data_IF_724702438661
#
_entry.id   IF_724702438661
#
_cell.length_a   1.000
_cell.length_b   1.000
_cell.length_c   1.000
_cell.angle_alpha   90.00
_cell.angle_beta   90.00
_cell.angle_gamma   90.00
#
_symmetry.space_group_name_H-M   'P 1'
#
loop_
_entity.id
_entity.type
_entity.pdbx_description
1 polymer ?
#
# COMPACT_ATOMS: atom_id res chain seq x y z
N UNK A 1 -11.63 -8.49 6.51
CA UNK A 1 -10.79 -7.19 5.59
C UNK A 1 -9.64 -7.93 5.35
N UNK A 2 -8.56 -7.79 6.33
CA UNK A 2 -7.48 -7.87 6.21
C UNK A 2 -7.09 -9.67 6.04
N UNK A 3 -7.79 -10.17 6.75
CA UNK A 3 -7.39 -12.00 6.63
C UNK A 3 -8.16 -12.07 5.09
N UNK A 4 -9.17 -11.47 4.50
CA UNK A 4 -9.30 -11.53 3.42
C UNK A 4 -8.55 -10.81 1.91
N UNK A 5 -7.47 -9.76 1.99
CA UNK A 5 -6.38 -9.47 1.54
C UNK A 5 -5.73 -10.53 1.74
N UNK A 6 -5.39 -11.14 3.02
CA UNK A 6 -3.83 -12.09 2.93
C UNK A 6 -4.25 -13.77 2.06
N UNK A 7 -5.59 -14.15 2.09
CA UNK A 7 -5.70 -15.06 1.48
C UNK A 7 -6.22 -15.33 0.08
N UNK A 8 -6.02 -14.01 0.04
CA UNK A 8 -6.26 -13.34 -1.51
C UNK A 8 -4.38 -13.26 -2.72
N UNK A 9 -3.83 -13.26 -1.53
CA UNK A 9 -1.99 -13.32 -1.97
C UNK A 9 -2.01 -14.28 -1.90
N UNK A 10 -2.15 -15.09 -1.32
CA UNK A 10 -2.16 -16.76 -0.79
C UNK A 10 -2.70 -17.51 -2.21
N UNK A 11 -3.85 -17.28 -2.47
CA UNK A 11 -4.58 -17.76 -3.40
C UNK A 11 -4.30 -17.71 -4.66
N UNK A 12 -3.62 -16.36 -5.21
CA UNK A 12 -3.09 -15.74 -6.65
C UNK A 12 -1.64 -16.08 -6.42
N UNK A 13 -1.00 -16.46 -5.63
CA UNK A 13 0.60 -16.70 -5.47
C UNK A 13 1.18 -15.26 -5.57
N UNK A 14 0.68 -14.45 -5.07
CA UNK A 14 1.43 -12.76 -5.31
C UNK A 14 2.43 -12.62 -4.81
N UNK A 15 3.56 -12.52 -5.33
CA UNK A 15 4.93 -12.01 -4.32
C UNK A 15 5.18 -10.67 -4.25
N UNK A 16 4.29 -9.86 -4.25
CA UNK A 16 5.14 -8.76 -4.56
C UNK A 16 3.04 -6.96 -4.38
N UNK A 17 3.60 -6.36 -3.57
CA UNK A 17 2.14 -5.01 -4.08
C UNK A 17 3.18 -3.78 -4.34
N UNK A 18 2.30 -3.56 -5.42
CA UNK A 18 2.27 -2.04 -5.43
C UNK A 18 0.98 -1.39 -5.47
N UNK A 19 1.11 -0.08 -4.52
CA UNK A 19 -0.01 0.42 -3.92
C UNK A 19 -0.24 2.02 -4.14
N UNK A 20 -0.54 2.63 -5.16
CA UNK A 20 -0.97 3.76 -6.11
C UNK A 20 -2.22 4.44 -5.68
N UNK A 21 -1.33 5.52 -4.94
CA UNK A 21 -2.63 6.55 -3.91
C UNK A 21 -2.12 7.75 -3.47
N UNK A 22 -3.24 8.19 -2.67
CA UNK A 22 -2.89 9.46 -1.71
C UNK A 22 -2.47 9.07 -0.05
N UNK A 23 -3.21 9.62 1.00
CA UNK A 23 -2.65 9.50 2.12
C UNK A 23 -3.69 8.23 2.67
N UNK A 24 -4.83 7.45 2.25
CA UNK A 24 -5.27 6.03 2.40
C UNK A 24 -4.54 4.95 1.66
N UNK A 25 -4.11 5.27 1.10
CA UNK A 25 -2.63 4.28 -0.03
C UNK A 25 -1.71 4.19 1.16
N UNK A 26 -1.01 5.34 1.92
CA UNK A 26 -0.07 4.99 2.50
C UNK A 26 -0.85 4.52 4.31
N UNK A 27 -2.01 5.30 4.59
CA UNK A 27 -2.29 4.32 6.16
C UNK A 27 -2.79 3.14 5.75
N UNK A 28 -3.18 2.28 4.64
CA UNK A 28 -3.63 1.30 4.03
C UNK A 28 -2.44 0.27 3.95
N UNK A 29 -1.34 0.61 3.42
CA UNK A 29 -0.08 -0.03 3.56
C UNK A 29 0.41 -0.28 4.82
N UNK A 30 0.27 0.79 5.84
CA UNK A 30 1.02 0.80 7.26
C UNK A 30 0.17 -0.21 7.98
N UNK A 31 -1.39 -0.14 7.45
CA UNK A 31 -1.77 -1.35 8.54
C UNK A 31 -1.79 -2.51 8.31
N UNK A 32 -1.51 -3.27 6.48
CA UNK A 32 -0.69 -4.53 5.86
C UNK A 32 0.68 -4.62 6.59
N UNK A 33 1.30 -3.63 7.01
CA UNK A 33 2.66 -3.81 7.45
C UNK A 33 2.59 -4.33 8.63
N UNK A 34 1.51 -3.37 9.53
CA UNK A 34 1.58 -4.16 11.47
C UNK A 34 0.68 -5.59 11.03
N UNK A 35 -0.48 -5.69 9.84
CA UNK A 35 -0.98 -7.12 10.46
C UNK A 35 0.41 -8.24 9.78
N UNK A 36 1.35 -8.02 9.47
CA UNK A 36 2.32 -9.13 8.83
C UNK A 36 2.45 -10.04 10.26
N UNK A 37 2.13 -9.11 12.05
CA UNK A 37 2.38 -9.97 12.91
C UNK A 37 1.46 -11.78 12.97
N UNK A 38 0.16 -11.13 12.22
CA UNK A 38 -0.52 -12.19 12.26
C UNK A 38 -0.99 -13.00 10.80
N UNK A 39 -0.14 -12.49 9.85
CA UNK A 39 -0.51 -13.37 8.79
C UNK A 39 1.06 -12.96 7.60
N UNK A 40 1.64 -14.28 7.30
CA UNK A 40 2.67 -14.50 6.64
C UNK A 40 2.70 -14.46 5.57
N UNK A 41 1.50 -14.37 5.13
CA UNK A 41 1.11 -14.17 3.15
C UNK A 41 1.60 -12.69 3.21
N UNK A 42 1.41 -11.78 3.99
CA UNK A 42 1.58 -10.49 4.16
C UNK A 42 2.69 -10.01 3.82
N UNK A 43 3.73 -11.00 4.23
CA UNK A 43 5.25 -10.52 3.80
C UNK A 43 5.82 -10.16 3.01
N UNK A 44 5.22 -10.27 2.03
CA UNK A 44 5.92 -9.83 0.46
C UNK A 44 6.33 -8.17 0.69
N UNK A 45 7.05 -7.95 -0.42
CA UNK A 45 7.41 -6.82 -0.93
C UNK A 45 6.08 -5.67 -1.03
N UNK A 46 6.06 -4.75 -0.07
CA UNK A 46 5.41 -3.93 -0.40
C UNK A 46 5.92 -2.36 -0.62
N UNK A 47 5.20 -1.79 -1.84
CA UNK A 47 5.71 -0.39 -1.92
C UNK A 47 4.25 0.45 -2.27
N UNK A 48 4.57 1.55 -1.80
CA UNK A 48 3.86 2.96 -2.24
C UNK A 48 4.01 4.01 -3.43
N UNK A 49 2.99 3.99 -3.85
CA UNK A 49 3.45 5.14 -4.89
C UNK A 49 2.89 6.25 -4.80
N UNK A 50 3.13 7.48 -4.12
CA UNK A 50 2.31 8.95 -3.90
C UNK A 50 1.46 8.93 -5.41
N UNK A 51 0.06 9.43 -5.01
CA UNK A 51 -0.50 9.70 -6.24
C UNK A 51 -2.12 10.61 -5.92
N UNK A 52 -1.83 12.21 -5.66
CA UNK A 52 -2.76 12.95 -5.68
C UNK A 52 -2.31 14.16 -5.33
N UNK A 53 -3.39 14.94 -6.21
CA UNK A 53 -3.53 16.60 -6.24
C UNK A 53 -2.64 17.00 -4.76
N UNK A 54 -2.90 16.86 -3.84
CA UNK A 54 -2.67 17.58 -2.31
C UNK A 54 -1.35 17.52 -2.18
N UNK A 55 -0.75 16.88 -2.42
CA UNK A 55 1.11 16.49 -2.37
C UNK A 55 1.21 16.31 -0.90
N UNK A 56 0.25 15.80 0.07
CA UNK A 56 0.41 15.39 1.46
C UNK A 56 0.65 13.97 1.86
N UNK A 57 1.28 12.91 0.93
CA UNK A 57 1.83 11.81 0.89
C UNK A 57 3.03 11.66 1.80
N UNK A 58 3.49 11.02 2.93
CA UNK A 58 4.19 11.41 3.98
C UNK A 58 5.22 10.34 3.33
N UNK A 59 6.76 10.70 3.23
CA UNK A 59 7.62 9.93 2.81
C UNK A 59 8.13 10.21 1.24
N UNK A 60 7.46 11.60 0.70
CA UNK A 60 7.85 11.85 -0.64
C UNK A 60 7.63 13.39 -0.69
N UNK A 61 8.60 13.91 -1.53
CA UNK A 61 8.31 15.06 -1.71
C UNK A 61 7.58 15.65 -3.11
N UNK A 62 7.08 14.65 -3.77
CA UNK A 62 6.34 14.98 -5.24
C UNK A 62 4.97 13.64 -4.91
N UNK A 63 3.91 13.64 -5.33
CA UNK A 63 3.02 13.14 -5.66
C UNK A 63 2.23 12.90 -7.21
N UNK A 64 2.27 11.76 -8.00
CA UNK A 64 1.41 11.85 -9.08
C UNK A 64 0.43 12.90 -9.01
N UNK A 65 0.08 13.52 -10.21
CA UNK A 65 -0.84 14.42 -9.91
C UNK A 65 -0.96 16.22 -9.31
N UNK A 66 0.15 16.28 -8.71
CA UNK A 66 0.37 17.36 -7.94
C UNK A 66 0.40 18.51 -8.98
N UNK A 67 1.81 17.98 -9.70
CA UNK A 67 1.89 19.39 -11.35
C UNK A 67 0.82 19.54 -11.75
N UNK A 68 -0.47 18.96 -11.46
CA UNK A 68 -1.86 18.70 -13.21
C UNK A 68 -2.72 19.60 -12.70
N UNK A 69 -2.83 19.78 -11.00
CA UNK A 69 -3.87 19.90 -10.28
C UNK A 69 -3.97 21.58 -10.48
#
# INVERSE_FOLDING_TARGET
>A
MVEDISLNIAKFNLHALIIIGGFEAFSGGLELVKAREKYEELCVPMVIIPATVSNNVPGSDFSIGADTA
#
